data_IF_403631753503
#
_entry.id   IF_403631753503
#
_cell.length_a   1.000
_cell.length_b   1.000
_cell.length_c   1.000
_cell.angle_alpha   90.00
_cell.angle_beta   90.00
_cell.angle_gamma   90.00
#
_symmetry.space_group_name_H-M   'P 1'
#
loop_
_entity.id
_entity.type
_entity.pdbx_description
1 polymer ?
#
# COMPACT_ATOMS: atom_id res chain seq x y z
N UNK A 1 20.67 -10.75 -11.64
CA UNK A 1 20.86 -11.92 -10.74
C UNK A 1 19.62 -12.50 -11.16
N UNK A 2 19.52 -13.72 -12.35
CA UNK A 2 18.17 -14.32 -12.38
C UNK A 2 17.73 -15.08 -11.61
N UNK A 3 16.41 -14.78 -10.77
CA UNK A 3 16.09 -15.39 -9.35
C UNK A 3 14.73 -15.94 -10.63
N UNK A 4 14.68 -17.05 -11.22
CA UNK A 4 13.77 -18.02 -11.65
C UNK A 4 12.56 -17.84 -10.75
N UNK A 5 11.56 -17.68 -10.65
CA UNK A 5 10.04 -17.81 -10.07
C UNK A 5 9.38 -18.72 -10.69
N UNK A 6 10.07 -19.74 -11.40
CA UNK A 6 9.41 -21.06 -11.97
C UNK A 6 9.89 -22.25 -10.97
N UNK A 7 9.44 -22.66 -10.45
CA UNK A 7 8.95 -23.90 -8.76
C UNK A 7 10.04 -25.32 -9.57
N UNK A 8 11.10 -25.77 -9.19
CA UNK A 8 12.05 -26.93 -9.30
C UNK A 8 11.05 -27.90 -9.74
N UNK A 9 10.69 -28.63 -10.78
CA UNK A 9 10.23 -29.69 -11.13
C UNK A 9 11.34 -31.54 -10.56
N UNK A 10 10.38 -31.90 -9.86
CA UNK A 10 11.39 -33.13 -9.36
C UNK A 10 10.20 -34.23 -9.97
N UNK A 11 10.94 -35.26 -10.46
CA UNK A 11 10.16 -36.23 -11.50
C UNK A 11 10.57 -37.47 -10.95
N UNK A 12 9.34 -37.98 -9.99
CA UNK A 12 9.52 -39.46 -9.50
C UNK A 12 8.28 -40.09 -9.81
N UNK A 13 8.21 -41.22 -10.58
CA UNK A 13 7.89 -42.34 -10.74
C UNK A 13 6.73 -41.78 -12.08
N UNK A 14 6.85 -41.24 -12.85
CA UNK A 14 5.79 -40.91 -14.07
C UNK A 14 5.22 -39.63 -13.42
N UNK A 15 5.16 -38.80 -12.21
CA UNK A 15 4.84 -37.79 -11.89
C UNK A 15 5.64 -36.85 -11.77
N UNK A 16 4.64 -35.49 -12.26
CA UNK A 16 5.90 -34.12 -11.86
C UNK A 16 4.76 -33.74 -11.32
N UNK A 17 5.74 -33.72 -10.07
CA UNK A 17 5.16 -33.18 -8.67
C UNK A 17 5.78 -31.59 -8.69
N UNK A 18 5.37 -30.51 -8.84
CA UNK A 18 5.52 -28.94 -8.57
C UNK A 18 5.88 -28.91 -7.30
N UNK A 19 7.07 -29.01 -7.28
CA UNK A 19 7.39 -28.12 -5.53
C UNK A 19 6.80 -27.00 -5.30
N UNK A 20 5.77 -26.55 -4.63
CA UNK A 20 5.18 -25.08 -4.34
C UNK A 20 6.10 -24.77 -3.33
N UNK A 21 6.43 -23.33 -3.01
CA UNK A 21 7.12 -22.91 -2.31
C UNK A 21 7.07 -22.87 -0.82
N UNK A 22 7.38 -22.71 0.26
CA UNK A 22 7.18 -22.90 1.41
C UNK A 22 6.14 -21.66 1.84
N UNK A 23 4.99 -21.81 2.64
CA UNK A 23 4.28 -21.08 2.65
C UNK A 23 4.79 -19.39 3.19
N UNK A 24 6.04 -19.85 4.33
CA UNK A 24 6.33 -18.77 4.64
C UNK A 24 7.87 -17.61 3.31
N UNK A 25 7.71 -18.42 2.00
CA UNK A 25 8.38 -17.33 1.61
C UNK A 25 7.44 -16.78 0.81
N UNK A 26 6.31 -17.28 0.27
CA UNK A 26 5.04 -16.71 -0.15
C UNK A 26 4.70 -15.13 0.59
N UNK A 27 4.80 -15.07 2.32
CA UNK A 27 4.85 -14.19 2.62
C UNK A 27 5.71 -13.34 3.15
N UNK A 28 6.57 -13.91 3.03
CA UNK A 28 7.93 -12.73 2.79
C UNK A 28 7.64 -11.66 1.17
N UNK A 29 7.30 -12.27 0.26
CA UNK A 29 6.89 -12.06 -1.13
C UNK A 29 5.97 -10.70 -0.45
N UNK A 30 4.91 -11.28 -0.18
CA UNK A 30 3.75 -10.69 -0.09
C UNK A 30 4.15 -9.08 0.98
N UNK A 31 4.62 -9.31 1.88
CA UNK A 31 5.25 -8.00 2.55
C UNK A 31 5.95 -7.29 2.43
N UNK A 32 6.93 -7.75 1.54
CA UNK A 32 7.62 -7.01 0.36
C UNK A 32 7.26 -6.22 -0.99
N UNK A 33 6.14 -6.75 -1.16
CA UNK A 33 5.43 -6.17 -2.39
C UNK A 33 4.60 -5.21 -2.02
N UNK A 34 3.22 -5.37 -0.79
CA UNK A 34 2.74 -4.30 0.05
C UNK A 34 3.48 -3.25 -0.02
N UNK A 35 5.21 -3.59 0.72
CA UNK A 35 5.97 -2.40 1.40
C UNK A 35 6.43 -1.67 0.28
N UNK A 36 6.21 -1.89 -1.16
CA UNK A 36 6.78 -1.20 -2.06
C UNK A 36 6.02 -0.75 -3.02
N UNK A 37 4.41 -0.79 -2.66
CA UNK A 37 3.33 -0.33 -3.21
C UNK A 37 3.06 0.89 -2.16
N UNK A 38 2.93 0.87 -0.89
CA UNK A 38 2.72 1.49 0.34
C UNK A 38 3.55 2.46 0.73
N UNK A 39 4.61 2.67 0.68
CA UNK A 39 6.00 3.35 1.39
C UNK A 39 6.10 4.78 0.39
N UNK A 40 5.95 4.62 -0.98
CA UNK A 40 6.12 6.19 -1.80
C UNK A 40 4.90 6.76 -1.44
N UNK A 41 3.79 6.12 -1.11
CA UNK A 41 2.50 7.38 -0.98
C UNK A 41 2.53 7.52 0.32
N UNK A 42 2.69 6.89 1.62
CA UNK A 42 2.73 7.02 2.97
C UNK A 42 3.82 7.91 3.65
N UNK A 43 4.92 7.76 2.82
CA UNK A 43 6.10 8.76 3.05
C UNK A 43 6.36 10.01 2.32
N UNK A 44 5.49 10.33 1.27
CA UNK A 44 5.27 11.27 0.58
C UNK A 44 4.11 12.23 1.50
N UNK A 45 3.20 11.81 1.85
CA UNK A 45 1.94 12.03 2.25
C UNK A 45 2.84 12.59 4.45
N UNK A 46 3.81 11.73 5.01
CA UNK A 46 4.08 11.78 5.89
C UNK A 46 5.17 13.65 5.69
N UNK A 47 5.85 13.52 4.50
CA UNK A 47 7.07 14.35 4.65
C UNK A 47 5.74 15.95 3.84
N UNK A 48 4.48 15.72 3.48
CA UNK A 48 4.07 16.84 3.03
C UNK A 48 4.28 16.98 1.72
N UNK A 49 4.98 15.75 0.83
CA UNK A 49 5.21 15.88 -0.78
C UNK A 49 4.53 15.21 -1.57
N UNK A 50 3.56 14.73 -1.24
CA UNK A 50 2.67 13.45 -2.20
C UNK A 50 2.33 14.13 -3.70
N UNK A 51 1.21 15.17 -3.23
CA UNK A 51 0.90 16.45 -4.34
C UNK A 51 1.59 16.62 -5.71
N UNK A 52 3.14 16.95 -5.03
CA UNK A 52 4.44 17.35 -5.54
C UNK A 52 5.51 16.88 -6.33
N UNK A 53 5.23 15.28 -5.57
CA UNK A 53 6.08 14.09 -6.23
C UNK A 53 5.26 13.25 -6.81
N UNK A 54 3.94 12.82 -6.61
CA UNK A 54 3.10 12.23 -7.72
C UNK A 54 2.92 12.83 -9.35
N UNK A 55 3.68 12.23 -10.07
CA UNK A 55 3.09 12.53 -11.32
C UNK A 55 1.68 12.54 -11.60
N UNK A 56 0.64 13.04 -12.08
CA UNK A 56 -0.77 12.53 -12.60
C UNK A 56 -0.90 12.90 -14.06
N UNK A 57 -0.86 11.40 -14.54
CA UNK A 57 -0.74 11.18 -15.93
C UNK A 57 -2.20 10.76 -16.49
N UNK A 58 -3.47 11.86 -16.31
CA UNK A 58 -4.48 11.65 -16.60
C UNK A 58 -5.20 12.34 -17.68
N UNK A 59 -5.79 11.50 -18.23
CA UNK A 59 -6.61 12.10 -19.49
C UNK A 59 -7.79 13.85 -19.28
N UNK A 60 -7.74 13.88 -18.26
CA UNK A 60 -8.71 15.01 -18.01
C UNK A 60 -8.35 16.09 -16.31
N UNK A 61 -8.58 17.00 -16.58
CA UNK A 61 -8.44 17.95 -15.58
C UNK A 61 -8.87 17.26 -14.14
N UNK A 62 -10.24 17.14 -14.46
CA UNK A 62 -11.07 16.47 -13.30
C UNK A 62 -10.98 15.33 -12.69
N UNK A 63 -10.62 14.06 -13.30
CA UNK A 63 -9.72 13.24 -12.63
C UNK A 63 -8.12 13.05 -12.10
N UNK A 64 -7.73 14.19 -12.37
CA UNK A 64 -6.56 14.77 -11.35
C UNK A 64 -6.73 15.15 -10.21
N UNK A 65 -8.14 15.86 -9.76
CA UNK A 65 -8.55 16.61 -8.48
C UNK A 65 -8.34 15.23 -7.56
N UNK A 66 -8.97 14.21 -8.18
CA UNK A 66 -9.36 13.02 -7.27
C UNK A 66 -8.08 11.86 -7.07
N UNK A 67 -6.81 11.62 -7.73
CA UNK A 67 -5.76 10.88 -8.25
C UNK A 67 -4.95 10.71 -6.78
N UNK A 68 -4.94 11.51 -5.62
CA UNK A 68 -4.08 12.16 -4.79
C UNK A 68 -5.11 10.90 -3.87
N UNK A 69 -6.36 11.19 -3.40
CA UNK A 69 -7.16 10.77 -2.63
C UNK A 69 -7.50 9.16 -3.00
N UNK A 70 -7.43 8.60 -4.39
CA UNK A 70 -7.73 7.57 -5.03
C UNK A 70 -6.27 7.13 -4.64
N UNK A 71 -5.11 7.12 -4.70
CA UNK A 71 -3.98 6.81 -4.57
C UNK A 71 -4.10 6.50 -3.06
N UNK A 72 -4.24 7.49 -1.83
CA UNK A 72 -3.73 6.99 -0.66
C UNK A 72 -4.75 5.92 -0.45
N UNK A 73 -6.33 6.38 -0.53
CA UNK A 73 -7.66 5.44 -0.25
C UNK A 73 -7.52 3.78 -0.25
N UNK A 74 -6.90 4.05 -1.67
CA UNK A 74 -6.27 2.06 -2.28
C UNK A 74 -5.59 1.47 -1.38
N UNK A 75 -4.15 2.73 -1.13
CA UNK A 75 -3.17 1.99 -0.24
C UNK A 75 -3.58 1.89 0.98
N UNK A 76 -4.07 2.69 1.23
CA UNK A 76 -4.69 2.53 3.27
C UNK A 76 -5.31 1.21 3.58
N UNK A 77 -6.83 1.24 2.50
CA UNK A 77 -7.80 -0.22 2.56
C UNK A 77 -6.64 -1.10 2.53
N UNK A 78 -5.74 -1.30 1.37
CA UNK A 78 -5.42 -2.75 1.33
C UNK A 78 -4.19 -2.60 2.43
N UNK A 79 -3.49 -1.85 3.05
CA UNK A 79 -2.75 -1.90 4.34
C UNK A 79 -3.03 -2.16 5.68
N UNK A 80 -4.16 -1.63 6.22
CA UNK A 80 -4.82 -1.94 6.90
C UNK A 80 -4.97 -2.98 7.55
N UNK A 81 -5.37 -4.13 6.61
CA UNK A 81 -5.58 -5.47 7.79
C UNK A 81 -4.24 -5.96 8.40
N UNK A 82 -2.96 -5.47 7.72
CA UNK A 82 -2.14 -5.85 7.85
C UNK A 82 -1.80 -5.05 9.15
N UNK A 83 -1.95 -3.81 9.48
CA UNK A 83 -1.37 -3.36 10.63
C UNK A 83 -2.21 -3.46 11.32
N UNK A 84 -3.54 -3.77 11.45
CA UNK A 84 -4.40 -3.79 12.49
C UNK A 84 -3.72 -5.70 13.59
N UNK A 85 -2.86 -6.41 12.81
CA UNK A 85 -1.94 -7.19 13.58
C UNK A 85 -1.53 -6.86 14.76
N UNK A 86 -1.07 -5.38 14.32
CA UNK A 86 -0.47 -4.91 15.95
C UNK A 86 1.02 -4.95 15.55
N UNK A 87 1.90 -4.34 16.41
CA UNK A 87 4.06 -4.94 16.59
C UNK A 87 3.70 -6.15 17.23
N UNK A 88 4.96 -7.29 16.60
CA UNK A 88 5.48 -8.21 17.77
C UNK A 88 7.13 -8.19 17.54
N UNK A 89 7.42 -9.33 18.11
CA UNK A 89 9.41 -9.53 17.99
C UNK A 89 9.72 -9.95 16.93
N UNK A 90 8.73 -9.77 15.73
CA UNK A 90 9.32 -10.36 14.53
C UNK A 90 9.76 -9.60 13.90
N UNK A 91 10.56 -9.81 12.92
CA UNK A 91 11.04 -8.84 12.29
C UNK A 91 9.90 -8.59 11.11
N UNK A 92 8.88 -8.59 11.16
CA UNK A 92 7.97 -8.30 10.01
C UNK A 92 7.57 -7.48 11.23
N UNK A 93 6.42 -7.82 12.48
CA UNK A 93 6.11 -7.13 13.37
C UNK A 93 6.64 -5.95 13.69
N UNK A 94 8.05 -6.12 13.98
CA UNK A 94 9.07 -4.53 13.75
C UNK A 94 8.79 -3.54 12.51
N UNK A 95 8.60 -4.47 11.52
CA UNK A 95 8.02 -3.39 10.27
C UNK A 95 7.13 -2.93 10.19
N UNK A 96 6.31 -3.46 11.00
CA UNK A 96 4.88 -3.32 11.05
C UNK A 96 4.56 -1.94 11.75
N UNK A 97 5.29 -1.77 13.17
CA UNK A 97 5.43 -1.01 13.73
C UNK A 97 5.55 0.41 13.27
N UNK A 98 6.55 0.40 12.19
CA UNK A 98 6.93 1.52 11.64
C UNK A 98 6.20 2.04 10.62
N UNK A 99 5.00 1.26 10.09
CA UNK A 99 4.62 1.21 9.25
C UNK A 99 3.29 2.04 9.90
N UNK A 100 2.92 1.67 11.08
CA UNK A 100 1.84 1.66 11.96
C UNK A 100 2.07 3.65 11.99
N UNK A 101 3.37 3.63 13.12
CA UNK A 101 3.35 5.38 13.09
C UNK A 101 3.90 5.97 11.43
N UNK A 102 4.35 5.75 10.80
CA UNK A 102 4.53 6.08 9.09
C UNK A 102 2.95 6.48 8.39
N UNK A 103 1.94 5.54 8.85
CA UNK A 103 0.42 5.64 8.28
C UNK A 103 -0.20 7.10 9.12
N UNK A 104 -0.52 6.55 10.10
CA UNK A 104 -0.65 7.80 11.36
C UNK A 104 -0.41 9.01 11.44
N UNK A 105 0.79 9.40 10.92
CA UNK A 105 1.47 10.79 10.22
C UNK A 105 1.02 10.76 8.95
N UNK A 106 0.62 9.99 7.91
CA UNK A 106 -0.01 10.45 6.63
C UNK A 106 -1.40 10.52 6.78
N UNK A 107 -2.10 10.14 7.31
CA UNK A 107 -3.31 10.21 8.18
C UNK A 107 -3.49 11.88 8.08
N UNK A 108 -2.72 12.08 9.52
CA UNK A 108 -2.72 13.10 9.90
C UNK A 108 -2.32 14.43 9.18
N UNK A 109 -1.47 14.12 8.27
CA UNK A 109 -1.33 15.53 7.47
C UNK A 109 -2.31 15.38 6.43
N UNK A 110 -3.01 14.30 6.10
CA UNK A 110 -4.22 14.04 4.95
C UNK A 110 -4.78 14.96 5.36
N UNK A 111 -5.50 14.92 6.30
CA UNK A 111 -6.99 15.10 6.68
C UNK A 111 -6.84 17.10 7.36
N UNK A 112 -5.57 17.29 7.47
CA UNK A 112 -5.10 18.71 8.12
C UNK A 112 -5.21 19.60 7.15
N UNK A 113 -5.84 20.49 7.84
CA UNK A 113 -6.41 21.70 6.41
C UNK A 113 -5.32 22.64 6.11
N UNK A 114 -4.06 22.71 7.19
CA UNK A 114 -3.31 22.86 6.90
C UNK A 114 -2.02 22.52 6.25
N UNK A 115 -1.97 21.61 6.46
CA UNK A 115 -0.90 20.70 5.44
C UNK A 115 -1.28 20.99 4.22
N UNK A 116 0.14 21.16 3.00
CA UNK A 116 0.44 20.93 1.87
C UNK A 116 -0.24 19.88 0.91
N UNK A 117 -0.92 18.55 1.62
CA UNK A 117 -0.92 17.41 1.23
C UNK A 117 -2.51 17.06 1.53
N UNK A 118 -3.16 18.33 2.05
CA UNK A 118 -4.63 18.26 2.26
C UNK A 118 -5.09 17.91 1.65
N UNK A 119 -5.97 16.82 2.06
CA UNK A 119 -6.69 16.22 1.04
C UNK A 119 -8.58 16.20 1.20
N UNK A 120 -8.89 16.86 -0.13
CA UNK A 120 -10.28 17.53 0.16
C UNK A 120 -11.27 16.27 -0.27
N UNK A 121 -11.85 15.79 1.00
CA UNK A 121 -13.04 14.88 1.19
C UNK A 121 -14.66 15.57 0.26
N UNK A 122 -15.03 16.42 0.04
CA UNK A 122 -15.78 17.21 0.04
C UNK A 122 -16.51 17.27 -1.24
N UNK A 123 -15.97 16.96 -2.10
CA UNK A 123 -16.85 16.28 -4.08
C UNK A 123 -17.39 15.47 -4.18
N UNK A 124 -18.66 15.23 -4.20
CA UNK A 124 -19.71 14.12 -4.10
C UNK A 124 -19.61 13.16 -5.16
N UNK A 125 -19.22 13.22 -6.11
CA UNK A 125 -19.56 12.35 -7.28
C UNK A 125 -18.30 10.86 -7.19
N UNK A 126 -16.94 11.32 -7.77
CA UNK A 126 -15.93 10.79 -8.28
C UNK A 126 -15.50 9.90 -6.32
N UNK A 127 -15.32 11.03 -6.06
CA UNK A 127 -15.13 10.98 -4.33
C UNK A 127 -15.14 9.47 -3.53
N UNK A 128 -16.60 9.79 -3.86
CA UNK A 128 -17.47 8.92 -2.90
C UNK A 128 -16.74 7.15 -2.62
N UNK A 129 -16.45 6.53 -4.07
CA UNK A 129 -15.92 5.20 -3.57
C UNK A 129 -14.71 5.30 -2.47
N UNK A 130 -13.44 6.34 -3.23
CA UNK A 130 -12.58 6.49 -2.50
C UNK A 130 -12.65 6.92 -0.84
N UNK A 131 -13.67 7.51 -0.97
CA UNK A 131 -13.72 7.94 0.66
C UNK A 131 -14.04 6.59 1.49
N UNK A 132 -15.16 5.62 1.00
CA UNK A 132 -15.60 4.72 1.32
C UNK A 132 -14.69 3.68 1.73
N UNK A 133 -13.62 3.43 0.75
CA UNK A 133 -12.58 2.72 0.79
C UNK A 133 -11.28 3.33 2.17
N UNK A 134 -11.61 4.88 2.45
CA UNK A 134 -10.85 5.26 3.38
C UNK A 134 -11.27 4.81 4.36
N UNK A 135 -12.20 5.07 4.53
CA UNK A 135 -13.57 4.68 6.04
C UNK A 135 -13.23 2.93 6.34
N UNK A 136 -13.47 2.61 5.30
CA UNK A 136 -12.84 0.89 5.81
C UNK A 136 -11.45 0.93 6.21
N UNK A 137 -10.68 0.86 6.35
CA UNK A 137 -9.34 1.16 6.63
C UNK A 137 -8.95 1.72 7.92
#
# INVERSE_FOLDING_TARGET
MNNSFFGRFKKNNNQVIEEQPPVWEDRIFWVETLQKIAFPVLNNLKKESLKKNMSLESFSSESNKFAHLEAFSNVFNGIAPWLELGPDESEEGKTREKYIALTLKAIANAVNPNSKDYILFTEPKQSLMSMALFAQG
#
